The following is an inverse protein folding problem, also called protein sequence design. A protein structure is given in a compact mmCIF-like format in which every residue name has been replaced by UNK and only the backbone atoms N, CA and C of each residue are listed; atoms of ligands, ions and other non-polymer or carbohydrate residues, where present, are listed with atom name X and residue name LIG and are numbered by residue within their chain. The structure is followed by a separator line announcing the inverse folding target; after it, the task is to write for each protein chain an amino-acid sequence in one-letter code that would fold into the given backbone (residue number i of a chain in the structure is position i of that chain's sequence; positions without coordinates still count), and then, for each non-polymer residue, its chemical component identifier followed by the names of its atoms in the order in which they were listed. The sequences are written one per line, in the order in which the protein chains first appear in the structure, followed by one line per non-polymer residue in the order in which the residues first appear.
data_IF_606278308999
#
_entry.id   IF_606278308999
#
_cell.length_a   1.000
_cell.length_b   1.000
_cell.length_c   1.000
_cell.angle_alpha   90.00
_cell.angle_beta   90.00
_cell.angle_gamma   90.00
#
_symmetry.space_group_name_H-M   'P 1'
#
loop_
_entity.id
_entity.type
_entity.pdbx_description
1 polymer ?
#
# COMPACT_ATOMS: atom_id res chain seq x y z
N UNK A 1 11.25 -29.53 -15.42
CA UNK A 1 10.25 -28.99 -14.45
C UNK A 1 11.25 -28.04 -13.64
N UNK A 2 11.62 -26.47 -14.08
CA UNK A 2 12.39 -25.53 -13.35
C UNK A 2 11.58 -24.87 -13.12
N UNK A 3 11.33 -24.41 -11.82
CA UNK A 3 10.81 -23.25 -11.57
C UNK A 3 11.10 -21.99 -11.29
N UNK A 4 10.69 -21.31 -12.72
CA UNK A 4 11.33 -19.84 -13.00
C UNK A 4 10.84 -19.39 -11.73
N UNK A 5 10.93 -19.03 -10.31
CA UNK A 5 10.39 -18.35 -9.37
C UNK A 5 11.60 -17.08 -9.20
N UNK A 6 11.94 -16.47 -10.03
CA UNK A 6 13.54 -15.79 -10.40
C UNK A 6 12.91 -13.91 -10.66
N UNK A 7 11.90 -14.02 -11.60
CA UNK A 7 11.49 -12.55 -11.27
C UNK A 7 10.58 -11.90 -10.12
N UNK A 8 11.35 -11.96 -9.16
CA UNK A 8 11.18 -11.30 -8.11
C UNK A 8 10.43 -10.22 -8.59
N UNK A 9 8.86 -9.59 -8.49
CA UNK A 9 8.41 -8.18 -8.47
C UNK A 9 9.76 -7.56 -8.77
N UNK A 10 9.26 -6.94 -9.58
CA UNK A 10 10.46 -6.11 -10.44
C UNK A 10 11.46 -5.08 -9.55
N UNK A 11 12.11 -4.50 -9.03
CA UNK A 11 12.58 -3.84 -8.46
C UNK A 11 11.22 -1.87 -8.28
N UNK A 12 10.64 -1.59 -8.80
CA UNK A 12 9.68 -0.92 -9.04
C UNK A 12 8.75 -1.38 -7.62
N UNK A 13 8.08 -2.27 -7.99
CA UNK A 13 7.00 -3.03 -7.23
C UNK A 13 7.68 -2.94 -5.95
N UNK A 14 8.96 -3.79 -5.24
CA UNK A 14 8.99 -3.63 -3.71
C UNK A 14 9.17 -2.52 -3.72
N UNK A 15 9.97 -1.52 -4.02
CA UNK A 15 10.00 0.44 -4.00
C UNK A 15 8.56 0.77 -3.32
N UNK A 16 7.89 0.40 -4.19
CA UNK A 16 6.04 0.79 -4.08
C UNK A 16 5.45 0.26 -2.24
N UNK A 17 5.83 -0.84 -2.76
CA UNK A 17 5.20 -1.93 -1.41
C UNK A 17 6.13 -1.37 -0.22
N UNK A 18 7.03 -1.02 -0.28
CA UNK A 18 7.95 -0.31 0.91
C UNK A 18 7.56 1.23 1.39
N UNK A 19 7.11 1.92 0.26
CA UNK A 19 6.37 3.39 0.48
C UNK A 19 5.53 3.36 0.91
N UNK A 20 4.24 2.66 0.53
CA UNK A 20 3.42 2.08 1.17
C UNK A 20 2.91 1.65 2.75
N UNK A 21 4.33 0.41 2.82
CA UNK A 21 3.94 0.22 4.56
C UNK A 21 4.37 0.97 5.25
N UNK A 22 5.16 2.17 4.58
CA UNK A 22 5.56 3.25 5.70
C UNK A 22 4.44 4.48 5.85
N UNK A 23 3.99 4.57 4.74
CA UNK A 23 2.74 5.50 4.82
C UNK A 23 1.90 4.66 5.53
N UNK A 24 1.26 3.38 5.52
CA UNK A 24 0.77 3.08 6.60
C UNK A 24 1.10 3.38 8.19
N UNK A 25 1.99 2.58 8.06
CA UNK A 25 2.66 2.99 9.64
C UNK A 25 1.91 4.30 10.64
N UNK A 26 2.71 5.24 9.41
CA UNK A 26 2.69 6.55 9.66
C UNK A 26 1.05 6.49 9.93
N UNK A 27 0.11 6.54 9.19
CA UNK A 27 -1.16 6.82 8.99
C UNK A 27 -1.72 6.14 10.05
N UNK A 28 -1.59 4.94 10.93
CA UNK A 28 -2.40 4.30 11.93
C UNK A 28 -1.56 4.41 13.05
N UNK A 29 -0.71 5.35 13.17
CA UNK A 29 0.06 6.36 14.20
C UNK A 29 -0.99 7.28 14.72
N UNK A 30 -1.54 7.69 13.74
CA UNK A 30 -2.25 9.15 13.69
C UNK A 30 -3.42 8.81 14.16
N UNK A 31 -4.35 7.52 13.75
CA UNK A 31 -5.49 6.77 13.69
C UNK A 31 -5.72 6.41 15.16
N UNK A 32 -4.17 6.11 15.87
CA UNK A 32 -4.35 5.80 17.35
C UNK A 32 -4.34 6.58 17.89
N UNK A 33 -3.28 8.03 18.16
CA UNK A 33 -3.37 9.25 18.08
C UNK A 33 -4.75 9.56 18.30
N UNK A 34 -5.67 9.88 17.22
CA UNK A 34 -7.18 10.23 17.25
C UNK A 34 -8.22 9.29 17.73
N UNK A 35 -8.01 8.57 18.02
CA UNK A 35 -8.27 6.99 19.39
C UNK A 35 -8.89 7.70 20.39
N UNK A 36 -7.24 7.84 20.86
CA UNK A 36 -7.10 8.52 22.10
C UNK A 36 -7.59 9.89 22.24
N UNK A 37 -8.07 10.44 21.58
CA UNK A 37 -8.18 12.08 21.53
C UNK A 37 -9.78 11.73 21.83
N UNK A 38 -10.58 10.84 21.58
CA UNK A 38 -11.72 10.07 21.34
C UNK A 38 -12.66 10.80 20.23
N UNK A 39 -11.88 10.91 19.10
CA UNK A 39 -11.96 12.04 18.14
C UNK A 39 -12.49 10.56 16.98
N UNK A 40 -13.71 10.34 16.50
CA UNK A 40 -14.50 8.80 15.99
C UNK A 40 -13.86 9.39 14.15
N UNK A 41 -14.43 11.06 14.06
CA UNK A 41 -14.66 11.43 13.08
C UNK A 41 -13.11 11.24 12.43
N UNK A 42 -12.13 11.80 12.78
CA UNK A 42 -10.74 11.80 12.53
C UNK A 42 -10.36 9.93 12.68
N UNK A 43 -10.16 9.54 13.42
CA UNK A 43 -10.41 7.76 13.04
C UNK A 43 -10.75 7.70 11.75
N UNK A 44 -11.96 7.52 11.35
CA UNK A 44 -12.86 7.23 10.59
C UNK A 44 -12.43 7.46 8.94
N UNK A 45 -11.78 8.78 9.23
CA UNK A 45 -11.15 9.74 8.16
C UNK A 45 -9.78 9.12 7.51
N UNK A 46 -8.89 8.78 8.67
CA UNK A 46 -7.62 8.27 8.51
C UNK A 46 -7.87 6.87 8.03
N UNK A 47 -8.84 6.08 9.11
CA UNK A 47 -8.82 4.80 8.48
C UNK A 47 -9.55 4.32 6.57
N UNK A 48 -10.29 5.84 6.30
CA UNK A 48 -10.64 6.17 4.54
C UNK A 48 -9.74 6.09 3.64
N UNK A 49 -8.19 7.28 4.56
CA UNK A 49 -7.35 7.62 3.66
C UNK A 49 -6.14 6.03 3.61
N UNK A 50 -6.10 5.44 4.31
CA UNK A 50 -5.69 4.07 4.41
C UNK A 50 -6.22 3.19 3.29
N UNK A 51 -7.22 3.19 3.09
CA UNK A 51 -7.94 1.92 1.86
C UNK A 51 -7.95 2.75 1.06
N UNK A 52 -8.01 4.36 0.48
CA UNK A 52 -7.66 4.79 -1.01
C UNK A 52 -6.15 4.54 -1.08
N UNK A 53 -4.98 4.54 -0.10
CA UNK A 53 -3.92 4.34 -0.06
C UNK A 53 -3.57 3.34 -1.12
N UNK A 54 -3.78 2.33 -0.47
CA UNK A 54 -4.20 1.05 -0.86
C UNK A 54 -4.69 0.29 -1.93
N UNK A 55 -5.72 0.99 -2.29
CA UNK A 55 -6.08 0.96 -3.71
C UNK A 55 -5.43 1.52 -4.65
N UNK A 56 -4.66 2.78 -4.38
CA UNK A 56 -3.85 3.28 -5.10
C UNK A 56 -2.21 2.70 -5.68
N UNK A 57 -1.85 2.00 -4.58
CA UNK A 57 -0.85 0.86 -4.60
C UNK A 57 -0.95 -0.47 -5.56
N UNK A 58 -2.52 -1.07 -5.06
CA UNK A 58 -2.47 -2.23 -5.77
C UNK A 58 -2.91 -1.67 -7.45
N UNK A 59 -3.92 -0.55 -7.75
CA UNK A 59 -4.14 -0.20 -8.79
C UNK A 59 -2.16 0.08 -9.46
N UNK A 60 -1.94 0.60 -8.81
CA UNK A 60 -0.37 1.10 -9.02
C UNK A 60 0.77 -0.44 -9.53
N UNK A 61 0.63 -1.19 -9.09
CA UNK A 61 1.17 -2.52 -9.20
C UNK A 61 0.31 -3.34 -10.19
N UNK A 62 -0.61 -3.46 -10.34
CA UNK A 62 -1.32 -3.89 -11.64
C UNK A 62 -0.93 -3.58 -12.43
N UNK A 63 -1.08 -2.41 -13.12
CA UNK A 63 -0.45 -1.42 -14.13
C UNK A 63 0.82 -2.23 -14.53
N UNK A 64 1.57 -1.94 -13.57
CA UNK A 64 2.91 -2.09 -13.32
C UNK A 64 2.96 -3.93 -14.00
N UNK A 65 2.22 -4.45 -13.36
CA UNK A 65 2.73 -5.83 -13.33
C UNK A 65 1.95 -5.87 -15.30
N UNK A 66 0.61 -5.37 -15.52
CA UNK A 66 0.27 -5.50 -16.64
C UNK A 66 1.11 -4.83 -18.12
N UNK A 67 2.52 -3.91 -17.65
CA UNK A 67 3.31 -2.91 -18.44
C UNK A 67 4.22 -4.51 -19.14
N UNK A 68 4.62 -4.73 -17.48
CA UNK A 68 5.70 -6.06 -17.82
C UNK A 68 5.35 -7.43 -18.45
N UNK A 69 4.54 -8.01 -18.36
CA UNK A 69 3.63 -9.22 -19.02
C UNK A 69 2.63 -9.27 -20.23
N UNK A 70 2.37 -7.81 -20.71
CA UNK A 70 2.31 -7.36 -21.88
C UNK A 70 2.61 -8.03 -23.09
N UNK A 71 4.04 -8.13 -23.48
CA UNK A 71 4.36 -8.56 -24.68
C UNK A 71 4.73 -10.30 -24.00
#
# INVERSE_FOLDING_TARGET
MSRDNGKALGGPAIALVGIGAIIDIILFYFMFKFADEENLFMVLLTAALIGIIALGIAKGLVSLSRRNYGK
#
